data_IF_371332778953
#
_entry.id   IF_371332778953
#
_cell.length_a   1.000
_cell.length_b   1.000
_cell.length_c   1.000
_cell.angle_alpha   90.00
_cell.angle_beta   90.00
_cell.angle_gamma   90.00
#
_symmetry.space_group_name_H-M   'P 1'
#
loop_
_entity.id
_entity.type
_entity.pdbx_description
1 polymer ?
#
# COMPACT_ATOMS: atom_id res chain seq x y z
N UNK A 1 10.12 -29.58 -14.72
CA UNK A 1 9.38 -28.69 -14.63
C UNK A 1 9.17 -27.38 -14.10
N UNK A 2 8.97 -26.67 -14.84
CA UNK A 2 8.91 -25.23 -14.26
C UNK A 2 7.29 -25.24 -14.09
N UNK A 3 6.82 -25.56 -12.54
CA UNK A 3 5.37 -25.19 -12.10
C UNK A 3 4.69 -24.08 -12.93
N UNK A 4 3.81 -24.39 -13.96
CA UNK A 4 3.06 -23.67 -14.89
C UNK A 4 2.04 -22.42 -14.25
N UNK A 5 2.01 -21.02 -14.22
CA UNK A 5 1.05 -20.02 -13.52
C UNK A 5 -0.46 -20.31 -13.98
N UNK A 6 -1.16 -20.74 -13.40
CA UNK A 6 -2.96 -21.33 -13.29
C UNK A 6 -2.89 -19.79 -14.05
N UNK A 7 -3.74 -20.03 -15.43
CA UNK A 7 -4.72 -19.19 -16.33
C UNK A 7 -5.86 -18.02 -15.40
N UNK A 8 -6.39 -19.10 -14.16
CA UNK A 8 -7.93 -18.92 -13.45
C UNK A 8 -7.01 -18.28 -12.50
N UNK A 9 -5.61 -17.79 -12.29
CA UNK A 9 -4.84 -17.80 -11.04
C UNK A 9 -4.54 -16.50 -11.13
N UNK A 10 -4.12 -15.66 -12.03
CA UNK A 10 -4.06 -14.60 -12.87
C UNK A 10 -5.66 -13.75 -13.19
N UNK A 11 -6.33 -14.57 -14.02
CA UNK A 11 -7.39 -13.73 -14.04
C UNK A 11 -8.39 -13.53 -12.34
N UNK A 12 -8.23 -14.30 -11.40
CA UNK A 12 -8.33 -13.73 -10.26
C UNK A 12 -8.09 -12.40 -9.79
N UNK A 13 -6.70 -12.28 -10.25
CA UNK A 13 -5.77 -11.20 -9.26
C UNK A 13 -6.48 -9.74 -10.20
N UNK A 14 -6.65 -10.14 -11.66
CA UNK A 14 -6.63 -9.02 -12.59
C UNK A 14 -8.27 -8.58 -11.72
N UNK A 15 -9.06 -9.77 -11.87
CA UNK A 15 -10.21 -9.50 -11.02
C UNK A 15 -10.42 -8.65 -9.71
N UNK A 16 -9.85 -8.94 -8.85
CA UNK A 16 -9.79 -8.56 -7.82
C UNK A 16 -9.09 -6.97 -7.82
N UNK A 17 -8.03 -6.74 -8.20
CA UNK A 17 -7.41 -5.38 -9.21
C UNK A 17 -8.53 -4.61 -9.14
N UNK A 18 -9.30 -4.69 -10.33
CA UNK A 18 -10.47 -4.17 -10.97
C UNK A 18 -11.84 -3.58 -10.25
N UNK A 19 -11.96 -4.41 -9.09
CA UNK A 19 -12.92 -4.73 -7.78
C UNK A 19 -12.54 -3.42 -6.69
N UNK A 20 -11.38 -3.64 -6.62
CA UNK A 20 -10.54 -2.24 -5.31
C UNK A 20 -10.90 -1.28 -6.21
N UNK A 21 -9.95 -0.96 -7.66
CA UNK A 21 -10.68 0.37 -7.60
C UNK A 21 -12.01 0.81 -7.95
N UNK A 22 -12.68 0.28 -7.86
CA UNK A 22 -14.36 0.26 -7.97
C UNK A 22 -14.47 1.01 -6.37
N UNK A 23 -13.78 0.26 -5.42
CA UNK A 23 -14.14 0.76 -3.96
C UNK A 23 -13.57 2.45 -3.68
N UNK A 24 -14.83 3.33 -3.86
CA UNK A 24 -15.26 4.20 -3.69
C UNK A 24 -15.03 5.31 -2.02
N UNK A 25 -15.05 4.57 -1.17
CA UNK A 25 -15.01 4.93 0.19
C UNK A 25 -13.94 5.88 0.71
N UNK A 26 -14.51 6.94 1.34
CA UNK A 26 -13.46 8.17 1.49
C UNK A 26 -12.85 7.84 2.45
N UNK A 27 -11.40 8.38 2.96
CA UNK A 27 -10.98 8.99 4.74
C UNK A 27 -11.68 9.52 5.24
N UNK A 28 -12.66 9.18 5.95
CA UNK A 28 -13.15 10.19 7.35
C UNK A 28 -11.99 11.17 7.90
N UNK A 29 -12.29 11.94 8.41
CA UNK A 29 -11.47 12.78 9.14
C UNK A 29 -12.25 13.62 9.85
N UNK A 30 -12.15 13.40 11.70
CA UNK A 30 -12.95 13.69 12.76
C UNK A 30 -11.96 14.71 13.69
N UNK A 31 -12.41 14.88 14.74
CA UNK A 31 -12.30 15.46 16.02
C UNK A 31 -11.65 17.54 15.27
N UNK A 32 -10.50 17.39 16.04
CA UNK A 32 -9.76 18.86 15.99
C UNK A 32 -9.33 19.50 14.34
N UNK A 33 -9.55 20.62 13.83
CA UNK A 33 -9.40 21.27 13.18
C UNK A 33 -9.87 20.10 11.52
N UNK A 34 -10.61 19.21 11.97
CA UNK A 34 -10.41 18.15 10.70
C UNK A 34 -10.74 18.58 9.13
N UNK A 35 -11.53 19.85 9.33
CA UNK A 35 -11.86 20.51 7.75
C UNK A 35 -10.74 21.02 7.24
N UNK A 36 -9.70 21.35 8.22
CA UNK A 36 -8.33 21.66 7.69
C UNK A 36 -7.59 20.73 7.08
N UNK A 37 -7.23 19.84 8.00
CA UNK A 37 -6.97 18.25 7.63
C UNK A 37 -7.43 17.83 6.16
N UNK A 38 -8.50 17.98 6.14
CA UNK A 38 -9.59 17.28 4.68
C UNK A 38 -8.91 18.17 3.56
N UNK A 39 -8.86 19.27 4.17
CA UNK A 39 -8.31 20.29 2.62
C UNK A 39 -6.91 19.88 2.11
N UNK A 40 -5.86 19.87 3.27
CA UNK A 40 -4.83 19.07 3.14
C UNK A 40 -4.38 18.09 2.37
N UNK A 41 -5.14 17.08 2.85
CA UNK A 41 -4.89 15.60 2.41
C UNK A 41 -5.95 15.77 0.80
N UNK A 42 -6.89 16.14 0.84
CA UNK A 42 -7.63 16.31 -0.62
C UNK A 42 -6.95 17.10 -1.78
N UNK A 43 -5.44 18.06 -1.44
CA UNK A 43 -5.17 18.88 -1.73
C UNK A 43 -4.65 17.99 -3.70
N UNK A 44 -4.71 18.55 -4.32
CA UNK A 44 -4.76 17.75 -6.11
C UNK A 44 -5.46 16.69 -6.04
N UNK A 45 -6.67 15.88 -5.15
CA UNK A 45 -7.23 14.63 -5.32
C UNK A 45 -8.15 15.06 -5.92
N UNK A 46 -9.39 13.86 -6.11
CA UNK A 46 -10.46 13.25 -6.79
C UNK A 46 -11.47 13.96 -5.40
N UNK A 47 -12.67 14.48 -5.93
CA UNK A 47 -13.72 15.03 -5.00
C UNK A 47 -14.21 13.66 -4.26
N UNK A 48 -14.56 13.72 -3.18
CA UNK A 48 -15.08 12.85 -2.07
C UNK A 48 -14.35 11.64 -1.68
N UNK A 49 -12.57 11.86 -2.10
CA UNK A 49 -11.33 10.65 -1.89
C UNK A 49 -11.16 10.89 -0.38
N UNK A 50 -11.31 12.46 0.57
CA UNK A 50 -11.68 12.86 1.75
C UNK A 50 -12.84 13.22 2.45
N UNK A 51 -12.97 13.32 3.61
CA UNK A 51 -14.19 13.91 3.66
C UNK A 51 -14.42 14.07 5.79
N UNK A 52 -14.21 15.12 5.84
CA UNK A 52 -14.72 15.68 7.07
C UNK A 52 -16.16 15.61 8.06
N UNK A 53 -17.16 14.79 7.34
CA UNK A 53 -18.55 14.70 7.51
C UNK A 53 -18.61 13.19 6.95
N UNK A 54 -19.73 12.33 7.61
CA UNK A 54 -20.45 11.37 7.27
C UNK A 54 -19.80 10.11 8.82
N UNK A 55 -20.63 8.92 8.13
CA UNK A 55 -20.56 7.84 8.71
C UNK A 55 -19.04 6.81 8.89
N UNK A 56 -18.59 6.97 9.80
CA UNK A 56 -17.37 5.66 10.36
C UNK A 56 -17.73 4.38 8.88
N UNK A 57 -18.64 3.73 8.76
CA UNK A 57 -19.24 2.29 8.82
C UNK A 57 -19.11 2.41 7.26
N UNK A 58 -19.27 3.86 6.03
CA UNK A 58 -19.23 3.66 4.81
C UNK A 58 -17.58 4.47 4.69
N UNK A 59 -16.81 4.33 5.49
CA UNK A 59 -15.13 4.84 5.38
C UNK A 59 -14.07 3.81 5.41
N UNK A 60 -12.86 4.17 4.48
CA UNK A 60 -12.37 3.65 3.95
C UNK A 60 -11.08 3.18 4.94
N UNK A 61 -11.20 4.45 5.88
CA UNK A 61 -10.44 4.42 7.84
C UNK A 61 -10.72 5.85 8.04
N UNK A 62 -10.47 5.97 9.55
CA UNK A 62 -11.11 7.04 10.15
C UNK A 62 -9.81 7.55 10.56
N UNK A 63 -9.57 9.02 10.12
CA UNK A 63 -8.40 9.68 10.59
C UNK A 63 -8.96 10.38 12.07
N UNK A 64 -8.53 10.40 13.15
CA UNK A 64 -8.92 11.02 14.44
C UNK A 64 -8.20 12.22 14.83
N UNK A 65 -8.38 13.33 15.27
CA UNK A 65 -7.18 14.60 15.24
C UNK A 65 -7.49 14.53 16.94
N UNK A 66 -6.69 14.92 17.81
CA UNK A 66 -6.94 14.65 19.18
C UNK A 66 -6.27 16.15 19.16
N UNK A 67 -6.94 17.16 19.89
CA UNK A 67 -6.21 18.41 20.86
C UNK A 67 -5.74 18.09 22.02
N UNK A 68 -5.78 17.13 22.72
CA UNK A 68 -4.97 16.67 23.97
C UNK A 68 -5.95 14.88 24.58
N UNK A 69 -5.98 14.81 25.59
CA UNK A 69 -6.09 13.49 26.06
C UNK A 69 -7.55 12.79 25.52
N UNK A 70 -8.04 11.87 24.84
CA UNK A 70 -9.31 11.44 24.45
C UNK A 70 -10.38 11.72 25.25
N UNK A 71 -11.28 12.89 24.78
CA UNK A 71 -13.03 12.94 25.21
C UNK A 71 -13.81 11.69 25.38
N UNK A 72 -14.96 12.05 26.06
CA UNK A 72 -15.85 10.72 25.87
C UNK A 72 -16.06 10.74 24.08
N UNK A 73 -16.08 11.83 23.92
CA UNK A 73 -16.94 11.42 22.21
C UNK A 73 -15.82 10.77 21.37
N UNK A 74 -14.25 11.55 21.34
CA UNK A 74 -13.34 10.68 21.13
C UNK A 74 -13.51 9.43 21.47
N UNK A 75 -13.44 8.84 22.14
CA UNK A 75 -13.82 7.35 22.91
C UNK A 75 -14.84 6.79 22.37
N UNK A 76 -16.27 7.40 21.81
CA UNK A 76 -17.36 7.05 21.21
C UNK A 76 -16.84 6.78 19.47
N UNK A 77 -16.46 7.84 19.13
CA UNK A 77 -15.82 7.61 18.05
C UNK A 77 -15.01 6.52 17.46
N UNK A 78 -13.77 6.34 18.37
CA UNK A 78 -13.12 5.12 18.27
C UNK A 78 -13.60 4.15 18.74
N UNK A 79 -14.39 3.98 19.44
CA UNK A 79 -15.34 2.52 19.61
C UNK A 79 -16.33 2.15 18.26
N UNK A 80 -16.52 2.89 17.71
CA UNK A 80 -17.49 3.05 16.61
C UNK A 80 -16.47 2.26 15.66
N UNK A 81 -15.53 2.98 15.16
CA UNK A 81 -15.07 2.61 14.17
C UNK A 81 -14.30 1.35 14.37
N UNK A 82 -13.92 0.60 15.49
CA UNK A 82 -13.17 -0.67 16.15
C UNK A 82 -14.38 -1.77 16.05
N UNK A 83 -15.82 -1.05 16.60
CA UNK A 83 -16.52 -2.20 16.00
C UNK A 83 -17.05 -2.61 14.53
N UNK A 84 -16.70 -1.70 13.69
CA UNK A 84 -17.49 -1.08 12.33
C UNK A 84 -15.97 -2.45 11.62
N UNK A 85 -15.20 -2.35 12.10
CA UNK A 85 -13.75 -2.89 11.97
C UNK A 85 -12.76 -2.04 10.68
N UNK A 86 -13.59 -0.86 11.15
CA UNK A 86 -12.62 0.65 10.27
C UNK A 86 -10.95 0.48 10.96
N UNK A 87 -10.10 0.78 9.94
CA UNK A 87 -8.75 0.68 10.83
C UNK A 87 -9.04 2.54 10.18
N UNK A 88 -8.10 3.15 11.93
CA UNK A 88 -8.28 3.99 12.72
C UNK A 88 -6.26 4.69 12.86
N UNK A 89 -6.23 5.84 12.47
CA UNK A 89 -5.00 6.39 12.40
C UNK A 89 -5.16 7.55 13.50
N UNK A 90 -4.55 8.15 14.63
CA UNK A 90 -4.70 9.06 15.85
C UNK A 90 -3.60 10.17 15.23
N UNK A 91 -4.29 11.18 15.36
CA UNK A 91 -3.07 12.36 14.99
C UNK A 91 -3.21 13.22 16.11
N UNK A 92 -2.12 13.44 17.16
CA UNK A 92 -1.97 14.47 18.64
C UNK A 92 -1.61 15.43 18.11
N UNK A 93 -2.51 16.18 18.81
CA UNK A 93 -1.80 18.24 17.99
C UNK A 93 -1.33 18.60 19.57
N UNK A 94 -1.48 17.85 20.76
CA UNK A 94 -0.72 18.14 21.92
C UNK A 94 0.74 17.86 22.07
N UNK A 95 1.31 18.53 22.71
CA UNK A 95 2.89 18.06 23.43
C UNK A 95 2.85 17.50 24.04
N UNK A 96 1.97 16.66 24.91
CA UNK A 96 2.22 15.42 25.66
C UNK A 96 1.45 14.36 24.99
N UNK A 97 2.17 13.36 24.48
CA UNK A 97 1.89 12.16 24.21
C UNK A 97 1.55 11.41 25.14
N UNK A 98 0.04 10.82 24.53
CA UNK A 98 -0.48 9.95 25.09
C UNK A 98 -1.21 8.63 24.68
N UNK A 99 -1.77 7.39 25.19
CA UNK A 99 -2.30 6.33 24.78
C UNK A 99 -3.65 6.64 24.05
N UNK A 100 -3.52 6.20 22.82
CA UNK A 100 -4.95 6.31 22.33
C UNK A 100 -6.05 4.74 22.25
N UNK A 101 -7.01 4.93 22.88
CA UNK A 101 -7.98 3.63 22.80
C UNK A 101 -8.30 3.20 21.53
N UNK A 102 -8.41 1.92 21.55
CA UNK A 102 -8.35 0.82 20.18
C UNK A 102 -7.73 1.38 18.90
N UNK A 103 -6.58 2.03 19.23
CA UNK A 103 -5.52 2.54 18.39
C UNK A 103 -4.19 2.18 18.67
N UNK A 104 -3.65 1.26 18.04
CA UNK A 104 -1.90 1.12 18.20
C UNK A 104 -1.44 2.24 17.98
N UNK A 105 -0.05 1.97 19.00
CA UNK A 105 0.60 3.46 18.99
C UNK A 105 1.57 3.53 17.41
N UNK A 106 1.82 2.73 16.63
CA UNK A 106 2.22 2.81 15.37
C UNK A 106 1.30 3.53 14.59
N UNK A 107 -0.08 3.33 14.58
CA UNK A 107 -0.88 4.42 14.04
C UNK A 107 -1.13 5.62 14.55
N UNK A 108 -0.57 5.78 15.88
CA UNK A 108 -0.28 7.50 16.00
C UNK A 108 0.57 8.25 15.48
N UNK A 109 0.17 9.87 14.84
CA UNK A 109 1.14 10.64 14.52
C UNK A 109 0.96 11.73 15.74
N UNK A 110 2.29 12.15 15.91
CA UNK A 110 2.32 13.39 16.27
C UNK A 110 2.43 14.87 15.33
N UNK A 111 1.75 15.68 15.54
CA UNK A 111 1.71 16.81 14.95
C UNK A 111 2.65 17.96 15.92
N UNK A 112 3.25 18.74 15.37
CA UNK A 112 4.46 19.37 16.65
C UNK A 112 3.62 20.79 16.35
N UNK A 113 3.27 21.65 17.44
CA UNK A 113 2.03 22.76 17.53
C UNK A 113 3.09 23.85 17.23
N UNK A 114 2.32 24.48 15.81
CA UNK A 114 2.65 25.25 15.25
C UNK A 114 3.30 25.61 13.34
N UNK A 115 3.45 23.47 13.20
CA UNK A 115 4.40 23.49 11.78
C UNK A 115 2.92 23.52 10.79
N UNK A 116 1.72 23.03 11.14
CA UNK A 116 1.01 22.70 10.29
C UNK A 116 0.85 21.04 11.13
N UNK A 117 -0.09 20.51 9.97
CA UNK A 117 -0.30 18.85 9.95
C UNK A 117 0.88 18.24 9.35
N UNK A 118 1.53 17.27 9.95
CA UNK A 118 2.71 16.74 9.03
C UNK A 118 1.99 15.54 8.48
N UNK A 119 1.31 15.70 6.92
CA UNK A 119 0.83 15.38 5.88
C UNK A 119 1.16 13.71 5.32
N UNK A 120 2.28 14.16 4.79
CA UNK A 120 3.45 12.94 4.76
C UNK A 120 3.51 11.88 5.27
N UNK A 121 3.49 12.14 7.17
CA UNK A 121 3.65 11.42 7.99
C UNK A 121 2.05 10.59 8.13
N UNK A 122 1.25 10.93 8.56
CA UNK A 122 -0.06 10.81 8.24
C UNK A 122 -0.82 9.89 7.09
N UNK A 123 0.27 10.63 6.22
CA UNK A 123 -0.22 9.58 4.20
C UNK A 123 1.14 8.01 4.52
N UNK A 124 1.88 8.15 4.76
CA UNK A 124 2.94 7.17 5.47
C UNK A 124 1.94 5.91 6.63
N UNK A 125 1.34 6.25 7.66
CA UNK A 125 0.75 5.53 8.41
C UNK A 125 -0.01 5.00 8.27
N UNK A 126 -0.90 5.76 7.35
CA UNK A 126 -2.26 5.31 6.61
C UNK A 126 -1.97 4.19 5.53
N UNK A 127 -1.20 4.46 4.95
CA UNK A 127 -0.39 3.23 4.05
C UNK A 127 -0.19 2.03 4.52
N UNK A 128 0.85 1.97 5.75
CA UNK A 128 1.00 0.88 6.21
C UNK A 128 0.00 0.26 6.89
N UNK A 129 -1.05 1.02 7.88
CA UNK A 129 -2.17 0.53 8.06
C UNK A 129 -3.10 0.05 7.42
N UNK A 130 -3.57 0.16 6.15
CA UNK A 130 -4.34 0.09 5.32
C UNK A 130 -4.08 -0.73 4.22
N UNK A 131 -2.36 -1.29 3.87
CA UNK A 131 -1.93 -1.88 3.16
C UNK A 131 -2.51 -2.32 1.84
N UNK A 132 -2.75 -3.16 0.76
CA UNK A 132 -3.54 -3.19 -0.42
C UNK A 132 -5.00 -2.43 0.01
N UNK A 133 -5.56 -2.27 0.52
CA UNK A 133 -6.61 -1.73 0.83
C UNK A 133 -6.73 0.23 0.33
N UNK A 134 -5.33 0.47 0.70
CA UNK A 134 -5.37 1.83 0.18
C UNK A 134 -4.71 2.15 -0.94
N UNK A 135 -4.90 1.19 -1.94
CA UNK A 135 -4.65 1.38 -3.23
C UNK A 135 -5.89 2.15 -3.77
N UNK A 136 -6.86 1.95 -3.44
CA UNK A 136 -8.68 2.77 -4.15
C UNK A 136 -8.16 4.50 -3.87
N UNK A 137 -7.61 4.63 -2.09
CA UNK A 137 -7.18 5.86 -2.14
C UNK A 137 -6.41 6.67 -2.58
N UNK A 138 -4.82 5.46 -2.79
CA UNK A 138 -3.83 6.04 -3.84
C UNK A 138 -4.44 6.42 -4.91
N UNK A 139 -5.37 5.94 -5.59
CA UNK A 139 -5.64 6.18 -7.29
C UNK A 139 -6.27 7.80 -6.46
N UNK A 140 -6.63 8.34 -5.99
CA UNK A 140 -7.58 8.98 -5.90
C UNK A 140 -7.01 10.52 -5.09
N UNK A 141 -6.07 10.23 -3.88
CA UNK A 141 -5.12 11.06 -3.31
C UNK A 141 -4.18 11.06 -3.80
N UNK A 142 -3.26 12.12 -4.34
CA UNK A 142 -2.14 12.04 -4.77
C UNK A 142 -0.82 12.11 -3.91
N UNK A 143 -1.68 12.48 -2.28
CA UNK A 143 -0.30 12.19 -1.17
C UNK A 143 -0.36 10.80 -0.53
N UNK A 144 -0.72 9.98 -0.97
CA UNK A 144 -1.16 8.71 -0.40
C UNK A 144 -0.48 7.86 -1.55
N UNK A 145 -0.45 8.68 -3.04
CA UNK A 145 0.43 7.39 -3.86
C UNK A 145 1.45 7.15 -3.80
N UNK A 146 2.40 7.71 -3.34
CA UNK A 146 3.94 7.26 -3.16
C UNK A 146 4.15 6.48 -1.58
N UNK A 147 3.47 6.81 -0.60
CA UNK A 147 3.55 6.04 0.53
C UNK A 147 2.97 4.87 0.79
N UNK A 148 1.74 4.48 -0.31
CA UNK A 148 1.25 3.47 -0.33
C UNK A 148 1.44 2.69 -1.34
N UNK A 149 2.30 3.24 -2.40
CA UNK A 149 3.70 2.34 -3.13
C UNK A 149 4.82 1.79 -2.64
N UNK A 150 5.13 2.58 -1.48
CA UNK A 150 6.10 1.65 -0.47
C UNK A 150 6.03 1.22 0.06
N UNK A 151 4.59 1.14 1.00
CA UNK A 151 4.21 0.45 1.89
C UNK A 151 3.98 -1.18 1.02
N UNK A 152 3.32 -1.18 0.21
CA UNK A 152 3.40 -2.29 -0.99
C UNK A 152 4.26 -2.90 -1.34
N UNK A 153 5.11 -2.06 -2.03
CA UNK A 153 6.73 -2.84 -2.07
C UNK A 153 7.19 -3.20 -1.10
N UNK A 154 7.44 -3.08 0.20
CA UNK A 154 7.91 -3.07 0.93
C UNK A 154 7.61 -4.48 1.62
N UNK A 155 6.36 -4.78 1.84
CA UNK A 155 5.53 -5.50 2.71
C UNK A 155 5.62 -6.57 1.68
N UNK A 156 5.60 -6.86 0.64
CA UNK A 156 5.57 -7.92 -0.91
C UNK A 156 7.17 -8.64 -0.85
N UNK A 157 8.18 -7.21 -0.26
CA UNK A 157 9.02 -7.75 -0.67
C UNK A 157 9.53 -8.53 0.56
N UNK A 158 9.34 -8.10 1.38
CA UNK A 158 9.45 -8.77 3.15
C UNK A 158 8.41 -10.62 2.85
N UNK A 159 7.22 -10.24 2.43
CA UNK A 159 6.29 -11.76 2.28
C UNK A 159 7.47 -12.44 1.24
N UNK A 160 7.50 -12.48 0.63
CA UNK A 160 8.86 -13.28 -0.81
C UNK A 160 9.75 -13.31 -0.21
N UNK A 161 10.47 -12.67 0.39
CA UNK A 161 11.60 -13.13 1.47
C UNK A 161 11.62 -14.08 2.27
N UNK A 162 10.52 -14.22 3.08
CA UNK A 162 10.21 -14.97 4.35
C UNK A 162 9.45 -15.99 3.54
N UNK A 163 8.76 -16.50 2.60
CA UNK A 163 8.82 -17.46 1.53
C UNK A 163 9.67 -17.89 1.00
N UNK A 164 10.47 -16.82 0.41
CA UNK A 164 12.08 -17.93 -0.09
C UNK A 164 12.92 -18.25 1.00
N UNK A 165 12.92 -17.95 1.64
CA UNK A 165 13.71 -18.44 3.18
C UNK A 165 13.12 -19.57 3.60
N UNK A 166 11.94 -19.72 4.23
CA UNK A 166 10.93 -20.49 4.22
C UNK A 166 10.94 -22.13 3.66
N UNK A 167 11.15 -22.04 2.36
CA UNK A 167 10.76 -23.29 1.36
C UNK A 167 11.89 -24.33 0.80
N UNK A 168 11.65 -25.21 1.69
CA UNK A 168 12.74 -26.33 1.26
C UNK A 168 12.14 -27.36 0.49
N UNK A 169 11.53 -26.88 -0.56
CA UNK A 169 10.64 -27.99 -0.99
C UNK A 169 11.25 -28.13 -2.82
N UNK A 170 11.42 -28.30 -3.49
CA UNK A 170 11.56 -28.31 -4.54
C UNK A 170 10.57 -28.63 -5.80
N UNK A 171 9.92 -27.31 -6.24
CA UNK A 171 8.64 -27.48 -7.29
C UNK A 171 7.91 -27.26 -7.35
N UNK A 172 7.25 -26.79 -6.33
CA UNK A 172 5.55 -26.41 -5.84
C UNK A 172 5.48 -24.99 -5.36
N UNK A 173 7.14 -24.09 -5.62
CA UNK A 173 6.60 -23.15 -4.91
C UNK A 173 6.54 -21.66 -5.37
N UNK A 174 7.54 -22.07 -6.94
CA UNK A 174 7.61 -21.13 -7.56
C UNK A 174 6.18 -19.86 -8.09
N UNK A 175 5.23 -20.97 -8.46
CA UNK A 175 3.98 -19.85 -8.47
C UNK A 175 3.52 -18.98 -7.77
N UNK A 176 3.92 -19.15 -6.29
CA UNK A 176 3.15 -18.21 -5.17
C UNK A 176 4.08 -16.84 -5.26
N UNK A 177 5.12 -16.83 -5.36
CA UNK A 177 6.39 -15.94 -5.30
C UNK A 177 6.02 -15.22 -6.67
N UNK A 178 5.71 -15.95 -7.76
CA UNK A 178 5.55 -15.39 -8.80
C UNK A 178 3.92 -14.78 -8.70
N UNK A 179 3.31 -15.12 -8.43
CA UNK A 179 1.96 -14.63 -8.32
C UNK A 179 1.75 -13.46 -6.90
N UNK A 180 2.78 -13.43 -6.22
CA UNK A 180 2.65 -12.02 -5.34
C UNK A 180 3.31 -11.17 -6.10
N UNK A 181 4.48 -11.40 -7.17
CA UNK A 181 5.13 -9.99 -8.22
C UNK A 181 3.94 -9.67 -8.40
N UNK A 182 3.28 -11.02 -9.74
CA UNK A 182 1.85 -10.02 -10.54
C UNK A 182 1.27 -9.27 -9.62
N UNK A 183 0.42 -9.79 -8.51
CA UNK A 183 -0.21 -9.21 -7.75
C UNK A 183 0.38 -7.41 -6.91
N UNK A 184 1.72 -7.55 -6.79
CA UNK A 184 1.84 -6.37 -6.68
C UNK A 184 2.14 -5.02 -7.53
N UNK A 185 2.40 -5.59 -8.77
CA UNK A 185 2.43 -4.92 -10.01
C UNK A 185 1.13 -4.22 -10.35
N UNK A 186 0.10 -5.44 -10.31
CA UNK A 186 -1.50 -5.06 -10.36
C UNK A 186 -1.81 -4.14 -9.42
N UNK A 187 -1.38 -4.07 -8.24
CA UNK A 187 -1.61 -2.81 -7.03
C UNK A 187 -1.17 -1.54 -7.36
N UNK A 188 0.17 -1.81 -7.84
CA UNK A 188 0.97 -0.18 -8.43
C UNK A 188 0.46 0.30 -9.44
N UNK A 189 -0.06 -0.58 -10.17
CA UNK A 189 -0.98 -0.10 -11.23
C UNK A 189 -2.83 0.67 -10.95
N UNK A 190 -3.19 -0.06 -9.87
CA UNK A 190 -4.03 0.57 -9.40
C UNK A 190 -3.87 1.71 -8.79
N UNK A 191 -2.91 1.83 -7.91
CA UNK A 191 -2.28 3.28 -7.04
C UNK A 191 -2.34 4.32 -7.90
N UNK A 192 -1.89 4.33 -8.90
CA UNK A 192 -1.85 4.75 -10.57
C UNK A 192 -2.95 5.33 -11.13
N UNK A 193 -4.21 4.69 -10.98
CA UNK A 193 -5.68 4.77 -11.21
C UNK A 193 -5.53 3.72 -12.77
N UNK A 194 -4.63 3.36 -12.83
CA UNK A 194 -4.48 2.36 -14.13
C UNK A 194 -4.83 1.36 -14.12
N UNK A 195 -5.97 0.47 -15.19
CA UNK A 195 -6.74 -0.70 -15.38
C UNK A 195 -5.81 -1.33 -16.24
N UNK A 196 -5.25 -2.90 -15.72
CA UNK A 196 -4.54 -3.70 -16.45
C UNK A 196 -5.75 -4.44 -16.68
N UNK A 197 -5.69 -4.91 -18.22
CA UNK A 197 -6.18 -6.35 -18.59
C UNK A 197 -5.32 -7.18 -18.55
N UNK A 198 -6.22 -8.63 -18.60
CA UNK A 198 -5.24 -9.84 -18.83
C UNK A 198 -4.08 -10.15 -19.64
N UNK A 199 -4.93 -9.50 -21.39
CA UNK A 199 -4.20 -9.33 -22.68
C UNK A 199 -2.91 -8.25 -22.56
N UNK A 200 -3.11 -7.17 -21.61
CA UNK A 200 -1.80 -6.16 -21.21
C UNK A 200 -1.22 -6.66 -20.36
N UNK A 201 -1.68 -7.22 -19.54
CA UNK A 201 -0.62 -8.28 -18.25
C UNK A 201 0.93 -8.46 -18.76
N UNK A 202 1.17 -9.18 -19.89
CA UNK A 202 2.29 -9.36 -20.29
C UNK A 202 3.03 -8.97 -20.67
N UNK A 203 2.52 -7.80 -21.56
CA UNK A 203 3.39 -6.52 -21.71
C UNK A 203 3.40 -5.62 -21.20
N UNK A 204 3.27 -5.54 -20.05
CA UNK A 204 3.54 -4.42 -18.82
C UNK A 204 4.27 -5.16 -17.88
N UNK A 205 4.73 -6.45 -17.39
CA UNK A 205 5.74 -7.62 -17.15
C UNK A 205 6.61 -7.46 -17.73
N UNK A 206 6.55 -7.63 -19.51
CA UNK A 206 7.67 -8.19 -20.14
C UNK A 206 8.19 -6.20 -20.02
N UNK A 207 7.83 -5.56 -20.04
CA UNK A 207 8.41 -3.96 -20.11
C UNK A 207 8.76 -3.77 -18.35
N UNK A 208 8.30 -3.58 -17.31
CA UNK A 208 8.77 -4.02 -16.24
C UNK A 208 10.02 -4.94 -15.73
N UNK A 209 10.30 -6.13 -16.31
CA UNK A 209 11.28 -7.20 -16.54
C UNK A 209 12.28 -6.60 -17.18
N UNK A 210 12.36 -5.92 -18.37
CA UNK A 210 13.49 -5.66 -19.25
C UNK A 210 14.17 -3.99 -18.79
N UNK A 211 13.16 -3.44 -17.62
CA UNK A 211 13.64 -2.23 -16.92
C UNK A 211 14.74 -2.54 -15.81
N UNK A 212 14.35 -4.10 -15.31
CA UNK A 212 15.25 -4.37 -14.22
C UNK A 212 16.28 -5.38 -14.36
N UNK A 213 16.26 -5.11 -15.91
CA UNK A 213 18.31 -5.86 -16.28
C UNK A 213 18.16 -7.47 -15.92
N UNK A 214 16.82 -7.90 -16.16
CA UNK A 214 16.96 -9.86 -15.60
C UNK A 214 18.26 -10.52 -15.70
N UNK A 215 18.98 -10.28 -17.01
CA UNK A 215 20.37 -10.64 -17.11
C UNK A 215 21.39 -10.69 -16.33
N UNK A 216 21.79 -9.68 -15.55
CA UNK A 216 22.57 -9.19 -14.67
C UNK A 216 22.26 -10.12 -13.28
N UNK A 217 20.99 -9.89 -12.92
CA UNK A 217 20.72 -10.90 -11.76
C UNK A 217 20.70 -12.26 -11.91
N UNK A 218 20.46 -12.70 -12.73
CA UNK A 218 20.42 -14.28 -13.19
C UNK A 218 21.76 -14.94 -12.90
N UNK A 219 22.99 -14.16 -13.48
CA UNK A 219 24.32 -13.96 -13.39
C UNK A 219 24.95 -14.28 -11.84
N UNK A 220 24.55 -13.57 -11.44
CA UNK A 220 24.89 -13.16 -9.91
C UNK A 220 24.38 -14.31 -9.23
N UNK A 221 23.25 -15.09 -9.15
CA UNK A 221 22.33 -16.29 -8.96
C UNK A 221 23.48 -17.51 -9.44
N UNK A 222 24.16 -17.66 -10.27
CA UNK A 222 24.59 -19.49 -10.75
C UNK A 222 25.94 -20.01 -9.67
N UNK A 223 26.36 -18.49 -8.72
CA UNK A 223 27.59 -19.13 -8.01
C UNK A 223 27.49 -19.01 -6.93
N UNK A 224 26.42 -19.21 -6.01
CA UNK A 224 26.66 -19.58 -4.36
C UNK A 224 26.37 -20.72 -4.13
N UNK A 225 27.01 -20.93 -3.05
CA UNK A 225 27.55 -21.78 -2.15
C UNK A 225 26.71 -22.43 -1.18
N UNK A 226 26.70 -23.91 -1.11
CA UNK A 226 25.46 -24.58 -0.34
C UNK A 226 25.08 -24.63 1.12
N UNK A 227 25.86 -23.87 1.46
CA UNK A 227 25.62 -24.23 3.36
C UNK A 227 24.93 -22.73 4.20
N UNK A 228 24.74 -21.91 3.33
CA UNK A 228 23.81 -20.66 3.62
C UNK A 228 22.18 -20.66 2.87
N UNK A 229 22.14 -21.17 2.15
CA UNK A 229 21.34 -21.24 1.12
C UNK A 229 19.81 -20.79 1.57
N UNK A 230 19.25 -20.80 2.68
CA UNK A 230 17.83 -20.40 2.83
C UNK A 230 17.76 -18.99 2.95
N UNK A 231 18.91 -18.62 4.07
CA UNK A 231 18.66 -16.99 4.55
C UNK A 231 19.06 -16.03 2.87
N UNK A 232 20.16 -17.00 2.19
CA UNK A 232 20.74 -16.00 0.61
C UNK A 232 19.25 -15.98 -0.63
N UNK A 233 18.54 -17.42 -0.20
CA UNK A 233 17.31 -17.35 -1.04
C UNK A 233 16.46 -16.47 -0.69
N UNK A 234 15.54 -16.50 0.65
CA UNK A 234 15.07 -14.62 1.01
C UNK A 234 15.55 -13.79 1.05
N UNK A 235 17.40 -13.54 1.09
CA UNK A 235 17.62 -11.86 0.84
C UNK A 235 17.21 -11.76 -0.86
N UNK A 236 16.97 -13.29 -1.80
CA UNK A 236 17.23 -12.87 -2.95
C UNK A 236 15.82 -12.31 -3.44
N UNK A 237 14.94 -13.20 -2.58
CA UNK A 237 13.47 -13.00 -2.62
C UNK A 237 13.10 -11.64 -2.59
N UNK A 238 13.34 -10.96 -1.54
CA UNK A 238 13.20 -9.67 -1.00
C UNK A 238 13.48 -8.65 -2.13
N UNK A 239 14.90 -8.98 -2.85
CA UNK A 239 15.17 -7.95 -3.55
C UNK A 239 14.98 -7.90 -4.77
N UNK A 240 14.76 -9.10 -5.25
CA UNK A 240 13.94 -9.22 -6.86
C UNK A 240 12.87 -8.46 -6.67
N UNK A 241 11.71 -9.01 -5.63
CA UNK A 241 10.72 -8.18 -5.89
C UNK A 241 10.39 -6.98 -5.36
N UNK A 242 11.54 -6.39 -4.28
CA UNK A 242 11.65 -4.77 -4.15
C UNK A 242 12.20 -3.82 -5.69
N UNK A 243 12.53 -4.72 -6.66
CA UNK A 243 13.36 -3.89 -7.92
C UNK A 243 12.58 -4.11 -8.54
N UNK A 244 11.41 -5.08 -8.79
CA UNK A 244 10.57 -5.24 -9.53
C UNK A 244 9.21 -4.12 -9.12
N UNK A 245 9.10 -3.94 -8.44
CA UNK A 245 7.96 -3.02 -7.79
C UNK A 245 8.67 -1.97 -7.93
N UNK A 246 9.47 -1.27 -7.58
CA UNK A 246 10.15 0.09 -7.86
C UNK A 246 10.05 0.48 -9.17
N UNK A 247 10.77 -0.73 -10.35
CA UNK A 247 10.71 -0.81 -11.61
C UNK A 247 9.15 -0.58 -11.96
N UNK A 248 8.15 -1.36 -11.78
CA UNK A 248 6.54 -1.01 -12.00
C UNK A 248 6.51 0.72 -11.16
N UNK A 249 6.57 0.63 -10.19
CA UNK A 249 6.11 1.96 -9.64
C UNK A 249 6.74 3.44 -10.84
N UNK A 250 8.16 3.37 -11.18
CA UNK A 250 8.31 4.08 -12.26
C UNK A 250 7.62 4.22 -13.37
N UNK A 251 7.51 2.90 -14.13
CA UNK A 251 6.63 2.29 -15.51
C UNK A 251 5.26 3.67 -15.47
N UNK A 252 4.62 3.05 -13.72
CA UNK A 252 2.77 3.68 -13.79
C UNK A 252 3.67 5.15 -13.84
N UNK A 253 3.98 5.63 -12.80
CA UNK A 253 4.25 7.14 -12.54
C UNK A 253 4.31 7.65 -14.09
N UNK A 254 5.12 7.18 -14.87
CA UNK A 254 5.33 7.61 -16.25
C UNK A 254 4.33 7.55 -16.95
N UNK A 255 3.24 6.42 -17.26
CA UNK A 255 2.24 5.80 -17.55
C UNK A 255 1.67 6.85 -17.60
N UNK A 256 1.13 7.48 -15.71
CA UNK A 256 0.10 8.33 -15.69
C UNK A 256 0.58 10.03 -16.07
N UNK A 257 1.62 10.16 -15.96
CA UNK A 257 1.83 11.74 -16.72
C UNK A 257 1.25 11.84 -17.96
N UNK A 258 1.68 10.85 -19.04
CA UNK A 258 1.38 10.68 -20.24
C UNK A 258 -0.10 10.66 -20.13
N UNK A 259 -0.98 9.99 -19.82
CA UNK A 259 -2.68 10.13 -20.12
C UNK A 259 -2.97 11.32 -19.29
N UNK A 260 -2.22 11.99 -18.03
CA UNK A 260 -2.81 14.02 -17.93
C UNK A 260 -2.31 14.96 -18.67
N UNK A 261 -1.66 14.38 -19.70
CA UNK A 261 -0.99 15.17 -21.21
C UNK A 261 -2.05 15.62 -21.91
N UNK A 262 -2.30 17.07 -21.78
CA UNK A 262 -3.25 17.17 -22.81
C UNK A 262 -2.88 17.66 -24.54
#
# INVERSE_FOLDING_TARGET
>A
MAAKLHPLAIWGLVKEARTALEDDRPLLVTGALAETLEQELARGGSRGGVTSHGSVEHSAALVRVLAGKPSEEDEHALRAANRAGVPVVAVQTDTAVFDVPYVLATDVVACRPGSGFPVEEIARVLAARLGESATPLAARLPVLRDPVCDALIESFSRKNGILGAAVFVPGADFPVLTLNQVRLVLRLASAHGIEIDQQQLPEVLGTVATGFGLRAVARQFLGAVPIAGWLLKGGVAYAGTRAVGEAARRYFAAAADEIDRP
#
